data_IF_532705830867
#
_entry.id   IF_532705830867
#
_cell.length_a   1.000
_cell.length_b   1.000
_cell.length_c   1.000
_cell.angle_alpha   90.00
_cell.angle_beta   90.00
_cell.angle_gamma   90.00
#
_symmetry.space_group_name_H-M   'P 1'
#
loop_
_entity.id
_entity.type
_entity.pdbx_description
1 polymer ?
#
# COMPACT_ATOMS: atom_id res chain seq x y z
N UNK A 1 8.31 -9.31 8.04
CA UNK A 1 7.75 -7.98 7.67
C UNK A 1 5.94 -7.98 7.97
N UNK A 2 5.31 -7.60 8.65
CA UNK A 2 3.94 -7.29 8.96
C UNK A 2 3.39 -5.94 8.34
N UNK A 3 2.06 -5.15 8.69
CA UNK A 3 1.75 -4.07 9.04
C UNK A 3 2.45 -3.34 10.29
N UNK A 4 2.91 -3.63 10.81
CA UNK A 4 3.37 -3.40 12.18
C UNK A 4 4.63 -2.70 12.24
N UNK A 5 5.67 -3.93 11.38
CA UNK A 5 7.12 -3.06 10.29
C UNK A 5 6.83 -2.30 9.41
N UNK A 6 5.90 -1.94 9.00
CA UNK A 6 5.33 -1.11 7.72
C UNK A 6 5.30 0.54 8.36
N UNK A 7 4.60 0.52 9.45
CA UNK A 7 4.05 1.57 10.46
C UNK A 7 5.30 2.44 10.63
N UNK A 8 6.48 1.38 11.44
CA UNK A 8 7.67 1.56 12.10
C UNK A 8 8.64 2.42 11.23
N UNK A 9 8.75 1.78 9.91
CA UNK A 9 9.45 2.11 8.66
C UNK A 9 9.06 3.50 8.34
N UNK A 10 7.43 3.88 7.85
CA UNK A 10 6.99 5.04 7.51
C UNK A 10 7.24 6.21 8.81
N UNK A 11 7.53 5.59 10.02
CA UNK A 11 7.72 6.83 10.97
C UNK A 11 9.41 7.06 11.27
N UNK A 12 10.13 6.21 11.03
CA UNK A 12 11.72 5.98 11.33
C UNK A 12 12.00 6.68 10.36
N UNK A 13 12.08 5.84 8.84
CA UNK A 13 12.84 5.85 7.80
C UNK A 13 12.69 7.24 6.93
N UNK A 14 10.76 7.57 6.46
CA UNK A 14 10.22 7.84 5.97
C UNK A 14 10.36 9.98 6.91
N UNK A 15 10.19 9.47 8.38
CA UNK A 15 10.12 11.01 9.46
C UNK A 15 8.71 11.03 8.84
N UNK A 16 7.48 10.44 8.97
CA UNK A 16 6.54 10.93 8.43
C UNK A 16 6.06 11.21 9.98
N UNK A 17 4.96 12.06 9.68
CA UNK A 17 3.77 12.46 11.29
C UNK A 17 3.01 11.05 11.36
N UNK A 18 2.60 10.93 12.76
CA UNK A 18 1.41 10.07 12.70
C UNK A 18 0.48 9.98 12.27
N UNK A 19 -0.36 10.91 11.56
CA UNK A 19 -1.48 11.26 11.05
C UNK A 19 -1.43 10.81 9.26
N UNK A 20 -0.22 11.32 9.11
CA UNK A 20 0.20 10.54 7.21
C UNK A 20 0.84 8.90 7.57
N UNK A 21 0.87 8.53 8.89
CA UNK A 21 1.34 7.27 8.88
C UNK A 21 0.10 6.13 9.10
N UNK A 22 -0.84 6.85 9.70
CA UNK A 22 -2.37 6.51 10.00
C UNK A 22 -2.84 6.41 8.71
N UNK A 23 -2.46 7.62 7.43
CA UNK A 23 -3.36 7.85 6.58
C UNK A 23 -3.10 6.40 5.28
N UNK A 24 -1.69 6.34 5.11
CA UNK A 24 -1.01 5.00 4.14
C UNK A 24 -0.91 4.14 4.67
N UNK A 25 -1.28 3.86 6.12
CA UNK A 25 -1.23 2.27 6.78
C UNK A 25 -2.98 1.84 6.13
N UNK A 26 -3.77 2.68 6.74
CA UNK A 26 -5.36 2.66 6.67
C UNK A 26 -5.71 2.73 5.21
N UNK A 27 -4.66 2.91 4.44
CA UNK A 27 -4.82 3.02 2.70
C UNK A 27 -4.62 1.50 1.94
N UNK A 28 -3.59 0.95 2.76
CA UNK A 28 -2.91 -0.25 2.41
C UNK A 28 -4.00 -1.40 2.95
N UNK A 29 -4.80 -1.48 4.11
CA UNK A 29 -5.82 -1.72 4.76
C UNK A 29 -6.49 -1.66 3.70
N UNK A 30 -7.34 -0.77 3.24
CA UNK A 30 -8.65 -0.50 2.30
C UNK A 30 -8.48 -1.41 1.15
N UNK A 31 -7.05 -0.97 0.64
CA UNK A 31 -6.54 -1.69 -0.70
C UNK A 31 -6.77 -3.13 -0.34
N UNK A 32 -6.67 -3.86 0.50
CA UNK A 32 -6.25 -5.31 0.64
C UNK A 32 -7.53 -5.69 0.54
N UNK A 33 -8.88 -5.08 1.56
CA UNK A 33 -9.95 -5.94 1.51
C UNK A 33 -10.52 -5.31 0.32
N UNK A 34 -10.31 -4.58 -0.68
CA UNK A 34 -11.10 -4.39 -2.07
C UNK A 34 -10.67 -5.39 -3.07
N UNK A 35 -9.37 -5.56 -2.63
CA UNK A 35 -8.65 -6.13 -4.35
C UNK A 35 -9.37 -7.83 -4.42
N UNK A 36 -10.43 -8.27 -4.06
CA UNK A 36 -11.01 -9.53 -4.25
C UNK A 36 -12.35 -8.94 -5.20
N UNK A 37 -13.12 -7.72 -4.70
CA UNK A 37 -13.61 -7.37 -5.54
C UNK A 37 -13.56 -7.08 -6.66
N UNK A 38 -12.45 -6.26 -6.93
CA UNK A 38 -11.71 -6.22 -8.46
C UNK A 38 -11.02 -6.97 -9.43
N UNK A 39 -11.09 -8.69 -8.87
CA UNK A 39 -11.28 -9.75 -9.58
C UNK A 39 -9.38 -9.94 -9.18
N UNK A 40 -8.95 -8.81 -8.22
CA UNK A 40 -7.42 -9.18 -8.07
C UNK A 40 -7.19 -10.25 -6.83
N UNK A 41 -5.98 -10.56 -6.83
CA UNK A 41 -5.76 -12.18 -5.43
C UNK A 41 -5.98 -11.38 -4.39
N UNK A 42 -6.40 -12.23 -3.05
CA UNK A 42 -6.62 -11.90 -1.61
C UNK A 42 -4.98 -11.92 -0.86
N UNK A 43 -4.22 -11.25 -1.81
CA UNK A 43 -2.60 -11.49 -0.53
C UNK A 43 -2.50 -10.03 0.81
N UNK A 44 -1.80 -10.76 1.29
CA UNK A 44 -0.93 -9.47 2.54
C UNK A 44 -0.20 -8.76 1.53
N UNK A 45 -0.77 -7.50 1.50
CA UNK A 45 0.08 -6.51 0.94
C UNK A 45 1.23 -6.40 1.93
N UNK A 46 1.24 -6.37 3.43
CA UNK A 46 2.25 -6.61 4.03
C UNK A 46 3.09 -7.50 4.15
N UNK A 47 2.75 -8.32 3.79
CA UNK A 47 3.81 -9.68 4.02
C UNK A 47 4.64 -10.01 2.27
N UNK A 48 4.39 -8.98 1.74
CA UNK A 48 4.77 -9.01 0.46
C UNK A 48 6.37 -9.04 0.37
N UNK A 49 6.98 -10.23 -0.19
CA UNK A 49 8.88 -10.21 -0.29
C UNK A 49 9.24 -9.08 -1.87
N UNK A 50 7.88 -9.46 -2.83
CA UNK A 50 8.44 -8.61 -3.89
C UNK A 50 7.42 -7.85 -4.73
N UNK A 51 7.31 -6.74 -5.40
CA UNK A 51 7.03 -5.41 -5.47
C UNK A 51 6.38 -5.63 -7.19
N UNK A 52 6.48 -6.79 -7.46
CA UNK A 52 5.90 -6.74 -8.80
C UNK A 52 4.27 -6.19 -8.96
N UNK A 53 3.35 -7.25 -8.04
CA UNK A 53 2.38 -7.35 -7.56
C UNK A 53 1.32 -5.74 -7.60
N UNK A 54 2.07 -4.72 -7.05
CA UNK A 54 1.75 -3.26 -7.05
C UNK A 54 1.67 -2.90 -8.55
N UNK A 55 2.34 -3.21 -9.46
CA UNK A 55 1.90 -2.78 -10.74
C UNK A 55 0.83 -3.29 -11.54
N UNK A 56 0.37 -4.48 -11.42
CA UNK A 56 -0.73 -5.17 -11.08
C UNK A 56 -2.12 -4.71 -10.61
N UNK A 57 -2.10 -4.07 -8.92
CA UNK A 57 -2.62 -3.16 -9.35
C UNK A 57 -3.18 -1.93 -9.52
N UNK A 58 -1.92 -1.15 -9.95
CA UNK A 58 -1.78 0.29 -10.63
C UNK A 58 -2.57 -0.01 -12.10
N UNK A 59 -2.81 -1.05 -12.73
CA UNK A 59 -3.11 -0.93 -14.21
C UNK A 59 -4.64 -1.57 -14.01
N UNK A 60 -4.82 -1.76 -13.05
CA UNK A 60 -6.29 -2.04 -13.09
C UNK A 60 -7.38 -1.27 -12.31
N UNK A 61 -8.33 -1.47 -13.15
CA UNK A 61 -9.57 -0.08 -13.86
C UNK A 61 -9.99 0.43 -12.62
N UNK A 62 -10.98 -0.82 -11.75
CA UNK A 62 -11.61 -0.13 -10.58
C UNK A 62 -10.45 0.53 -9.75
N UNK A 63 -9.27 -0.35 -9.54
CA UNK A 63 -8.42 0.66 -8.72
C UNK A 63 -8.25 2.19 -9.42
N UNK A 64 -7.84 2.42 -10.30
CA UNK A 64 -7.81 3.86 -10.73
C UNK A 64 -8.34 4.40 -10.41
N UNK A 65 -9.86 4.13 -10.70
CA UNK A 65 -11.21 5.01 -10.67
C UNK A 65 -11.40 5.02 -8.82
N UNK A 66 -11.33 3.70 -8.07
CA UNK A 66 -10.63 4.72 -6.40
C UNK A 66 -9.91 5.43 -5.93
N UNK A 67 -8.60 5.75 -6.59
CA UNK A 67 -7.51 6.28 -6.43
C UNK A 67 -8.02 7.60 -6.95
N UNK A 68 -8.58 7.46 -7.85
CA UNK A 68 -8.83 9.18 -8.32
C UNK A 68 -9.98 9.36 -7.38
N UNK A 69 -10.67 9.25 -6.41
CA UNK A 69 -11.76 9.23 -5.87
C UNK A 69 -11.06 9.95 -4.43
N UNK A 70 -9.81 9.06 -4.24
CA UNK A 70 -9.28 9.28 -3.23
C UNK A 70 -8.00 10.06 -3.17
N UNK A 71 -7.97 10.93 -4.20
CA UNK A 71 -7.13 11.91 -4.41
C UNK A 71 -5.86 11.47 -4.62
N UNK A 72 -5.19 10.62 -5.02
CA UNK A 72 -4.14 9.80 -5.50
C UNK A 72 -3.36 9.44 -4.37
N UNK A 73 -4.57 9.29 -3.30
CA UNK A 73 -3.56 9.01 -1.97
C UNK A 73 -3.18 7.01 -2.12
N UNK A 74 -3.96 6.46 -2.61
CA UNK A 74 -3.97 4.90 -2.56
C UNK A 74 -2.65 4.58 -3.13
N UNK A 75 -2.23 5.18 -4.34
CA UNK A 75 -1.21 5.25 -5.51
C UNK A 75 0.46 5.50 -4.48
N UNK A 76 0.25 6.65 -3.71
CA UNK A 76 1.08 7.41 -2.80
C UNK A 76 1.16 6.51 -1.59
N UNK A 77 0.39 5.55 -1.12
CA UNK A 77 0.45 4.46 -0.39
C UNK A 77 1.44 3.21 -0.77
N UNK A 78 0.69 2.82 -2.01
CA UNK A 78 1.71 1.81 -2.56
C UNK A 78 2.87 2.26 -3.30
N UNK A 79 3.05 2.80 -3.39
CA UNK A 79 4.70 3.54 -4.01
C UNK A 79 5.47 3.50 -2.26
N UNK A 80 5.35 4.15 -1.15
CA UNK A 80 5.30 3.87 0.21
C UNK A 80 6.03 2.52 0.23
N UNK A 81 4.99 1.63 0.26
CA UNK A 81 4.84 0.18 0.34
C UNK A 81 5.87 -0.43 -0.60
N UNK A 82 6.18 -0.03 -1.78
CA UNK A 82 6.91 -0.46 -2.87
C UNK A 82 8.48 -0.24 -2.16
N UNK A 83 8.57 0.82 -1.62
CA UNK A 83 9.77 1.62 -1.04
C UNK A 83 10.47 0.90 -0.22
N UNK A 84 9.38 0.24 0.88
CA UNK A 84 9.41 -0.73 2.32
C UNK A 84 10.12 -1.81 1.72
N UNK A 85 9.58 -2.71 1.07
CA UNK A 85 9.84 -3.82 0.00
C UNK A 85 11.00 -3.94 0.08
N UNK A 86 11.50 -2.95 -0.92
CA UNK A 86 12.64 -2.86 -1.68
C UNK A 86 14.36 -2.28 -0.35
N UNK A 87 13.98 -1.57 0.88
CA UNK A 87 14.77 -1.13 1.59
C UNK A 87 14.66 -1.87 2.48
N UNK A 88 14.00 -2.95 2.79
CA UNK A 88 13.83 -4.26 4.11
C UNK A 88 14.14 -5.23 3.41
N UNK A 89 14.75 -5.52 2.12
CA UNK A 89 15.05 -7.29 1.64
C UNK A 89 16.48 -7.35 2.57
#
# INVERSE_FOLDING_TARGET
MNGEDFKVWLETSRMLSPSSVKHYYGAIETLRNELPSWGLESKDLFAMTDDSYIDEILDNSSFQEKNKRGHNMYSAALNHLREYIRTTK
#
